data_IF_623735133550
#
_entry.id   IF_623735133550
#
_cell.length_a   1.000
_cell.length_b   1.000
_cell.length_c   1.000
_cell.angle_alpha   90.00
_cell.angle_beta   90.00
_cell.angle_gamma   90.00
#
_symmetry.space_group_name_H-M   'P 1'
#
loop_
_entity.id
_entity.type
_entity.pdbx_description
1 polymer ?
#
# COMPACT_ATOMS: atom_id res chain seq x y z
N UNK A 1 36.63 -18.96 -7.98
CA UNK A 1 36.99 -18.10 -8.36
C UNK A 1 37.34 -18.37 -10.24
N UNK A 2 37.74 -19.75 -10.44
CA UNK A 2 37.84 -19.87 -12.29
C UNK A 2 36.36 -20.06 -12.67
N UNK A 3 35.60 -20.49 -12.02
CA UNK A 3 34.41 -20.48 -12.73
C UNK A 3 33.42 -19.87 -13.58
N UNK A 4 33.66 -18.77 -12.24
CA UNK A 4 33.30 -16.99 -12.84
C UNK A 4 33.89 -16.87 -14.34
N UNK A 5 34.94 -17.04 -14.63
CA UNK A 5 35.72 -16.44 -15.82
C UNK A 5 34.99 -16.82 -16.77
N UNK A 6 34.91 -18.25 -16.67
CA UNK A 6 34.56 -19.32 -18.02
C UNK A 6 33.25 -18.73 -18.75
N UNK A 7 32.63 -18.73 -17.63
CA UNK A 7 30.96 -18.13 -18.15
C UNK A 7 30.61 -16.55 -18.75
N UNK A 8 31.73 -16.25 -18.28
CA UNK A 8 32.14 -14.22 -18.76
C UNK A 8 32.85 -14.74 -20.23
N UNK A 9 33.60 -15.47 -20.43
CA UNK A 9 34.54 -15.31 -21.67
C UNK A 9 33.56 -16.11 -22.69
N UNK A 10 32.81 -17.03 -22.77
CA UNK A 10 31.66 -17.60 -22.48
C UNK A 10 30.59 -16.65 -23.86
N UNK A 11 30.01 -15.73 -22.44
CA UNK A 11 28.95 -14.29 -23.22
C UNK A 11 30.07 -13.56 -23.76
N UNK A 12 31.22 -13.00 -23.75
CA UNK A 12 31.92 -12.24 -24.59
C UNK A 12 32.19 -12.93 -25.88
N UNK A 13 32.60 -14.28 -26.07
CA UNK A 13 32.95 -14.95 -27.23
C UNK A 13 31.20 -15.29 -28.08
N UNK A 14 30.66 -15.57 -27.70
CA UNK A 14 29.07 -15.43 -28.24
C UNK A 14 28.43 -14.39 -28.63
N UNK A 15 29.07 -13.18 -28.47
CA UNK A 15 28.77 -11.46 -29.09
C UNK A 15 29.14 -11.07 -30.07
N UNK A 16 30.15 -12.30 -30.39
CA UNK A 16 30.78 -11.44 -32.05
C UNK A 16 30.55 -12.85 -33.04
N UNK A 17 29.95 -13.99 -32.66
CA UNK A 17 29.05 -14.66 -34.10
C UNK A 17 27.99 -14.01 -34.42
N UNK A 18 28.03 -13.21 -35.85
CA UNK A 18 27.23 -12.94 -36.42
C UNK A 18 26.58 -13.86 -36.95
N UNK A 19 26.11 -14.98 -36.53
CA UNK A 19 25.04 -15.88 -37.24
C UNK A 19 23.53 -14.97 -36.77
N UNK A 20 22.60 -14.65 -37.72
CA UNK A 20 21.70 -14.54 -37.48
C UNK A 20 20.95 -15.38 -36.86
N UNK A 21 20.30 -14.79 -35.64
CA UNK A 21 19.25 -15.38 -34.57
C UNK A 21 18.45 -15.77 -36.00
N UNK A 22 18.34 -17.34 -35.99
CA UNK A 22 17.16 -17.58 -36.55
C UNK A 22 15.89 -17.34 -36.35
N UNK A 23 15.17 -15.92 -36.45
CA UNK A 23 14.02 -15.40 -35.25
C UNK A 23 12.74 -17.06 -35.96
N UNK A 24 13.03 -18.12 -34.99
CA UNK A 24 11.76 -19.13 -34.80
C UNK A 24 10.80 -17.81 -34.43
N UNK A 25 9.64 -17.91 -36.07
CA UNK A 25 8.69 -17.31 -35.57
C UNK A 25 7.84 -18.46 -34.90
N UNK A 26 6.66 -17.82 -33.26
CA UNK A 26 6.24 -18.97 -32.87
C UNK A 26 5.13 -19.25 -34.01
N UNK A 27 4.98 -20.91 -34.08
CA UNK A 27 4.24 -21.11 -34.93
C UNK A 27 2.92 -20.08 -34.55
N UNK A 28 2.10 -20.24 -35.62
CA UNK A 28 0.62 -18.90 -35.54
C UNK A 28 -0.72 -19.77 -35.13
N UNK A 29 -0.28 -20.82 -34.80
CA UNK A 29 -1.41 -21.73 -33.91
C UNK A 29 -1.70 -21.61 -32.58
N UNK A 30 -0.10 -21.28 -32.08
CA UNK A 30 0.14 -21.05 -30.75
C UNK A 30 -0.49 -19.64 -30.12
N UNK A 31 -1.86 -20.06 -29.40
CA UNK A 31 -2.61 -19.12 -29.18
C UNK A 31 -1.85 -18.94 -27.34
N UNK A 32 -1.13 -18.07 -27.08
CA UNK A 32 -0.97 -18.19 -25.71
C UNK A 32 -1.96 -17.63 -24.30
N UNK A 33 -2.19 -19.39 -23.42
CA UNK A 33 -3.58 -19.00 -22.57
C UNK A 33 -3.19 -17.96 -21.26
N UNK A 34 -3.52 -17.26 -21.31
CA UNK A 34 -3.83 -16.02 -19.94
C UNK A 34 -4.40 -17.01 -18.58
N UNK A 35 -3.79 -16.61 -17.36
CA UNK A 35 -4.61 -16.95 -15.77
C UNK A 35 -5.90 -15.90 -15.79
N UNK A 36 -6.60 -16.87 -15.42
CA UNK A 36 -7.83 -16.40 -14.81
C UNK A 36 -7.26 -15.52 -13.79
N UNK A 37 -7.81 -13.75 -13.84
CA UNK A 37 -7.20 -12.68 -13.06
C UNK A 37 -7.94 -12.55 -11.37
N UNK A 38 -7.56 -12.30 -10.67
CA UNK A 38 -8.19 -12.96 -9.14
C UNK A 38 -7.47 -11.70 -8.21
N UNK A 39 -8.34 -11.45 -7.40
CA UNK A 39 -8.14 -9.94 -6.62
C UNK A 39 -7.19 -10.72 -5.29
N UNK A 40 -6.02 -10.24 -5.34
CA UNK A 40 -5.27 -10.39 -4.24
C UNK A 40 -5.54 -9.54 -3.02
N UNK A 41 -5.63 -7.99 -2.92
CA UNK A 41 -6.16 -7.58 -1.83
C UNK A 41 -6.97 -6.26 -1.81
N UNK A 42 -7.46 -5.85 -1.02
CA UNK A 42 -8.24 -5.02 -1.24
C UNK A 42 -8.35 -3.85 0.05
N UNK A 43 -8.44 -2.79 -0.19
CA UNK A 43 -8.06 -1.89 1.12
C UNK A 43 -9.26 -0.85 1.19
N UNK A 44 -10.04 -1.01 2.20
CA UNK A 44 -11.23 -0.88 3.16
C UNK A 44 -11.46 0.04 3.74
N UNK A 45 -12.50 1.25 3.63
CA UNK A 45 -12.81 2.45 4.42
C UNK A 45 -13.92 1.81 5.31
N UNK A 46 -14.33 1.73 6.40
CA UNK A 46 -15.76 1.35 7.65
C UNK A 46 -15.38 3.03 8.45
N UNK A 47 -16.52 2.51 8.92
CA UNK A 47 -17.17 4.08 10.08
C UNK A 47 -16.71 3.75 11.19
N UNK A 48 -16.76 4.19 12.52
CA UNK A 48 -17.42 4.34 13.20
C UNK A 48 -18.30 5.06 13.80
N UNK A 49 -19.26 4.62 15.06
CA UNK A 49 -20.49 5.54 15.19
C UNK A 49 -20.19 7.02 16.05
N UNK A 50 -18.73 7.22 16.02
CA UNK A 50 -18.50 8.74 16.85
C UNK A 50 -16.72 8.96 16.72
N UNK A 51 -16.46 10.33 16.75
CA UNK A 51 -15.05 10.32 16.93
C UNK A 51 -14.46 9.84 17.62
N UNK A 52 -13.06 10.05 17.45
CA UNK A 52 -11.75 8.84 18.49
C UNK A 52 -10.69 9.92 18.91
N UNK A 53 -10.94 9.58 20.42
CA UNK A 53 -9.35 10.25 21.11
C UNK A 53 -8.02 9.89 20.64
N UNK A 54 -7.43 10.13 19.70
CA UNK A 54 -6.74 9.25 19.55
C UNK A 54 -5.08 8.79 20.29
N UNK A 55 -4.76 9.87 21.27
CA UNK A 55 -3.55 10.32 21.86
C UNK A 55 -4.03 9.40 22.86
N UNK A 56 -5.16 9.49 23.47
CA UNK A 56 -5.51 8.77 24.96
C UNK A 56 -5.53 7.09 24.85
N UNK A 57 -6.50 6.98 23.20
CA UNK A 57 -6.75 5.27 23.11
C UNK A 57 -5.27 4.76 22.69
N UNK A 58 -4.05 5.14 22.44
CA UNK A 58 -3.23 4.96 21.95
C UNK A 58 -2.19 4.86 22.96
N UNK A 59 -2.09 5.22 24.00
CA UNK A 59 -1.27 5.05 25.34
C UNK A 59 -2.26 3.97 25.81
N UNK A 60 -3.51 3.47 25.96
CA UNK A 60 -4.34 2.91 26.87
C UNK A 60 -4.32 1.60 26.16
N UNK A 61 -3.77 1.21 24.87
CA UNK A 61 -3.82 0.28 24.45
C UNK A 61 -2.74 -0.92 24.54
N UNK A 62 -2.68 -1.92 24.86
CA UNK A 62 -2.15 -3.01 25.55
C UNK A 62 -1.64 -3.52 24.50
N UNK A 63 -0.41 -4.11 24.25
CA UNK A 63 0.84 -4.29 23.58
C UNK A 63 0.34 -5.98 23.74
N UNK A 64 1.12 -7.27 23.14
CA UNK A 64 1.02 -8.72 22.86
C UNK A 64 2.43 -8.67 22.54
N UNK A 65 3.18 -10.13 23.34
CA UNK A 65 4.70 -10.36 22.74
C UNK A 65 4.00 -10.67 21.94
N UNK A 66 5.15 -11.10 20.26
CA UNK A 66 4.63 -11.33 19.38
C UNK A 66 5.06 -12.71 19.51
N UNK A 67 5.81 -13.38 20.57
CA UNK A 67 6.21 -14.98 20.54
C UNK A 67 4.91 -15.78 21.22
N UNK A 68 4.09 -14.98 21.67
CA UNK A 68 2.61 -15.55 22.07
C UNK A 68 1.72 -15.47 21.30
N UNK A 69 1.36 -16.91 20.94
CA UNK A 69 0.16 -17.46 20.06
C UNK A 69 -0.97 -16.96 20.25
N UNK A 70 -1.40 -15.56 20.66
CA UNK A 70 -2.41 -15.38 21.23
C UNK A 70 -2.71 -13.95 20.06
N UNK A 71 -4.39 -13.69 20.07
CA UNK A 71 -4.92 -12.53 19.43
C UNK A 71 -4.49 -11.41 20.13
N UNK A 72 -4.66 -9.92 19.30
CA UNK A 72 -4.58 -9.02 20.17
C UNK A 72 -3.48 -7.93 19.38
N UNK A 73 -3.28 -6.72 19.76
CA UNK A 73 -2.60 -5.82 18.91
C UNK A 73 -1.21 -6.50 19.35
N UNK A 74 -0.59 -6.65 18.42
CA UNK A 74 0.99 -6.67 17.77
C UNK A 74 2.02 -5.07 18.30
N UNK A 75 1.45 -4.24 17.61
CA UNK A 75 1.93 -2.86 17.04
C UNK A 75 1.17 -1.77 17.02
N UNK A 76 1.41 -0.99 17.52
CA UNK A 76 1.00 0.71 17.25
C UNK A 76 1.43 1.43 17.35
N UNK A 77 1.59 2.42 15.91
CA UNK A 77 2.06 3.64 15.47
C UNK A 77 1.44 5.09 15.39
N UNK A 78 1.74 5.95 16.45
CA UNK A 78 1.61 6.98 15.95
C UNK A 78 2.01 8.12 15.52
N UNK A 79 2.05 9.11 15.15
CA UNK A 79 2.60 10.43 15.01
C UNK A 79 1.86 11.97 15.97
N UNK A 80 2.80 12.49 16.44
CA UNK A 80 2.44 13.59 17.97
C UNK A 80 3.48 14.33 17.38
N UNK A 81 2.88 15.65 17.42
CA UNK A 81 3.08 17.07 17.36
C UNK A 81 3.04 17.72 18.72
N UNK A 82 3.87 18.16 19.19
CA UNK A 82 4.16 18.47 20.56
C UNK A 82 5.24 20.16 20.05
N UNK A 83 4.05 20.95 21.07
CA UNK A 83 4.17 22.77 20.75
C UNK A 83 4.63 23.39 21.96
N UNK A 84 5.31 22.44 22.89
CA UNK A 84 5.44 23.19 24.08
C UNK A 84 7.13 22.27 24.55
N UNK A 85 7.75 22.61 24.98
CA UNK A 85 9.09 21.86 25.74
C UNK A 85 8.34 20.50 26.79
N UNK A 86 7.68 20.96 27.22
CA UNK A 86 6.42 20.91 28.68
C UNK A 86 6.05 19.34 27.82
N UNK A 87 5.35 19.55 27.22
CA UNK A 87 4.87 18.52 26.30
C UNK A 87 5.67 17.31 25.23
N UNK A 88 6.90 17.72 25.19
CA UNK A 88 7.80 16.45 24.85
C UNK A 88 8.78 15.67 26.23
N UNK A 89 8.40 16.54 27.52
CA UNK A 89 9.28 16.15 28.93
C UNK A 89 7.71 14.72 29.03
N UNK A 90 6.05 14.93 28.92
CA UNK A 90 5.37 14.52 29.07
C UNK A 90 5.40 13.51 28.24
N UNK A 91 5.71 13.70 26.63
CA UNK A 91 5.83 12.37 25.66
C UNK A 91 6.75 11.29 26.34
N UNK A 92 7.67 11.82 26.98
CA UNK A 92 8.99 11.00 27.23
C UNK A 92 8.80 10.20 28.20
N UNK A 93 7.59 10.64 28.95
CA UNK A 93 6.95 10.18 30.58
C UNK A 93 6.07 8.87 29.35
N UNK A 94 5.26 9.35 28.92
CA UNK A 94 4.23 7.86 28.42
C UNK A 94 5.17 6.72 27.51
N UNK A 95 6.42 7.12 26.84
CA UNK A 95 6.86 6.37 25.84
C UNK A 95 7.86 5.31 27.04
N UNK A 96 8.27 5.66 28.25
CA UNK A 96 9.42 5.02 29.16
C UNK A 96 8.28 4.09 29.59
N UNK A 97 6.89 4.67 30.21
CA UNK A 97 6.36 3.44 30.44
C UNK A 97 6.01 2.36 29.89
N UNK A 98 5.73 2.94 28.46
CA UNK A 98 5.30 1.59 27.41
C UNK A 98 6.28 0.68 27.03
N UNK A 99 6.10 -0.67 27.68
CA UNK A 99 7.54 -1.71 26.76
C UNK A 99 7.24 -1.97 25.38
N UNK A 100 8.34 -2.06 24.98
CA UNK A 100 8.99 -2.15 23.70
C UNK A 100 8.50 -0.76 22.99
N UNK A 101 8.49 0.41 23.30
CA UNK A 101 8.29 1.31 22.97
C UNK A 101 9.82 2.44 22.69
N UNK A 102 9.76 2.43 21.33
CA UNK A 102 10.53 3.57 20.44
C UNK A 102 10.38 4.60 19.51
N UNK A 103 10.77 5.47 19.10
CA UNK A 103 10.32 6.45 19.03
C UNK A 103 11.66 7.28 17.63
N UNK A 104 11.26 8.11 16.41
CA UNK A 104 12.16 8.70 15.46
C UNK A 104 11.54 9.73 15.41
N UNK A 105 12.49 10.97 15.72
CA UNK A 105 12.38 12.28 15.78
C UNK A 105 12.37 12.56 13.84
N UNK A 106 10.87 13.17 13.60
CA UNK A 106 10.61 13.86 12.30
C UNK A 106 11.08 14.96 11.93
N UNK A 107 11.47 16.08 13.21
CA UNK A 107 11.39 17.42 12.42
C UNK A 107 11.60 17.86 13.93
N UNK A 108 12.44 18.62 14.54
CA UNK A 108 12.99 19.32 15.74
C UNK A 108 12.91 20.75 15.33
N UNK A 109 12.21 21.76 15.45
CA UNK A 109 12.43 23.61 15.75
C UNK A 109 12.50 23.59 17.08
N UNK A 110 13.48 24.18 17.59
CA UNK A 110 14.15 25.12 18.42
C UNK A 110 14.72 26.55 18.37
N UNK A 111 13.28 27.16 17.83
CA UNK A 111 14.80 28.60 17.58
C UNK A 111 13.90 29.75 18.22
N UNK A 112 15.08 30.20 18.94
CA UNK A 112 15.56 31.41 19.87
C UNK A 112 15.73 32.96 19.48
N UNK A 113 15.58 32.54 17.98
CA UNK A 113 15.88 34.03 17.57
C UNK A 113 14.50 34.29 16.96
N UNK A 114 14.47 35.32 16.97
CA UNK A 114 13.36 36.40 16.40
C UNK A 114 11.67 36.56 17.00
N UNK A 115 11.08 37.39 17.14
CA UNK A 115 10.12 38.19 17.37
C UNK A 115 9.28 36.92 17.99
N UNK A 116 9.14 35.73 17.44
CA UNK A 116 8.23 34.48 18.05
C UNK A 116 8.86 33.22 18.22
N UNK A 117 9.35 33.01 19.41
CA UNK A 117 9.65 30.99 19.21
C UNK A 117 8.73 30.29 19.15
N UNK A 118 9.02 29.84 17.77
CA UNK A 118 8.33 28.67 17.54
C UNK A 118 9.09 27.22 17.79
N UNK A 119 8.81 26.35 19.03
CA UNK A 119 8.74 25.44 19.61
C UNK A 119 7.78 24.62 18.59
N UNK A 120 8.49 23.31 17.84
CA UNK A 120 7.90 22.44 17.43
C UNK A 120 9.13 21.46 17.44
N UNK A 121 8.68 20.45 17.99
CA UNK A 121 9.11 19.00 18.10
C UNK A 121 7.51 17.54 17.39
N UNK A 122 8.49 16.99 16.06
CA UNK A 122 7.40 16.06 15.71
C UNK A 122 7.88 14.81 16.05
N UNK A 123 7.32 13.80 16.55
CA UNK A 123 7.72 12.21 17.11
C UNK A 123 6.99 11.53 16.10
N UNK A 124 7.63 9.83 15.69
CA UNK A 124 6.63 9.10 15.60
C UNK A 124 7.42 8.07 16.46
N UNK A 125 6.00 7.73 16.83
CA UNK A 125 6.51 6.66 18.59
C UNK A 125 6.06 5.42 17.91
N UNK A 126 6.78 4.02 18.02
CA UNK A 126 6.41 2.88 17.86
C UNK A 126 6.07 2.05 18.89
N UNK A 127 5.46 1.24 19.04
CA UNK A 127 5.20 0.40 20.35
C UNK A 127 4.80 -0.91 20.07
N UNK A 128 5.70 -1.95 20.08
CA UNK A 128 5.84 -3.09 19.55
C UNK A 128 5.93 -3.83 17.72
N UNK A 129 6.12 -5.16 17.93
CA UNK A 129 6.88 -5.39 16.76
C UNK A 129 5.81 -6.48 15.60
N UNK A 130 5.57 -6.30 14.24
CA UNK A 130 5.28 -7.16 13.69
C UNK A 130 5.72 -8.18 13.14
N UNK A 131 5.27 -9.00 12.29
CA UNK A 131 5.96 -9.82 10.87
C UNK A 131 6.85 -9.20 9.97
N UNK A 132 5.92 -8.18 9.52
CA UNK A 132 6.88 -7.23 8.85
C UNK A 132 8.26 -6.88 9.11
N UNK A 133 8.60 -6.39 10.63
CA UNK A 133 9.29 -5.60 11.53
C UNK A 133 10.44 -6.73 11.25
N UNK A 134 10.17 -7.99 11.35
CA UNK A 134 11.04 -9.07 11.58
C UNK A 134 11.55 -9.39 10.00
N UNK A 135 10.79 -9.46 9.19
CA UNK A 135 11.90 -9.63 7.75
C UNK A 135 12.29 -8.85 6.47
N UNK A 136 11.73 -7.48 7.20
CA UNK A 136 12.47 -6.05 6.36
C UNK A 136 13.70 -6.07 7.17
N UNK A 137 15.01 -6.20 6.39
CA UNK A 137 16.40 -5.69 6.80
C UNK A 137 16.43 -4.00 6.21
N UNK A 138 15.31 -3.79 4.97
CA UNK A 138 15.26 -2.70 4.73
C UNK A 138 14.54 -1.60 5.11
N UNK A 139 15.31 -1.05 6.36
CA UNK A 139 14.05 0.22 6.86
C UNK A 139 13.82 1.26 5.94
N UNK A 140 13.01 1.65 5.25
CA UNK A 140 12.72 2.90 4.76
C UNK A 140 11.88 3.52 5.84
N UNK A 141 12.49 4.60 6.17
CA UNK A 141 11.81 5.48 6.84
C UNK A 141 10.58 6.12 6.60
N UNK A 142 9.20 5.07 6.71
CA UNK A 142 8.05 5.92 6.45
C UNK A 142 7.28 6.95 7.39
N UNK A 143 6.84 7.93 6.67
CA UNK A 143 6.16 9.29 7.23
C UNK A 143 5.04 8.71 7.62
N UNK A 144 4.38 9.14 9.15
CA UNK A 144 3.10 8.85 9.27
C UNK A 144 2.27 10.02 9.47
N UNK A 145 0.81 9.57 9.31
CA UNK A 145 0.06 10.74 9.18
C UNK A 145 0.03 11.47 10.94
N UNK A 146 -0.95 12.37 10.53
CA UNK A 146 -1.23 13.35 12.47
C UNK A 146 -2.61 13.27 12.19
N UNK A 147 -3.60 12.64 12.10
CA UNK A 147 -5.19 12.81 12.27
C UNK A 147 -5.45 11.06 12.24
N UNK A 148 -4.56 10.30 12.57
CA UNK A 148 -4.43 8.54 12.63
C UNK A 148 -3.26 8.04 13.27
N UNK A 149 -3.72 6.66 14.37
CA UNK A 149 -2.91 5.58 14.76
C UNK A 149 -2.85 4.53 13.64
N UNK A 150 -2.10 3.95 13.47
CA UNK A 150 -2.21 2.31 12.98
C UNK A 150 -1.76 1.47 14.19
N UNK A 151 -2.49 0.29 13.95
CA UNK A 151 -2.92 -1.05 14.76
C UNK A 151 -2.64 -1.81 14.19
N UNK A 152 -1.88 -3.06 14.27
CA UNK A 152 -1.73 -4.22 13.67
C UNK A 152 -1.73 -5.04 14.50
N UNK A 153 -2.98 -5.65 14.06
CA UNK A 153 -3.79 -6.58 15.15
C UNK A 153 -3.62 -8.51 14.43
N UNK A 154 -3.43 -8.87 15.51
CA UNK A 154 -3.06 -10.76 15.09
C UNK A 154 -4.26 -11.16 15.50
N UNK A 155 -5.03 -12.07 14.55
CA UNK A 155 -6.55 -12.42 14.82
C UNK A 155 -6.37 -13.94 14.32
N UNK A 156 -6.82 -15.34 14.75
CA UNK A 156 -7.01 -16.43 14.44
C UNK A 156 -7.85 -16.74 13.51
N UNK A 157 -7.56 -17.17 12.23
CA UNK A 157 -8.61 -17.57 10.57
C UNK A 157 -8.38 -18.51 10.33
N UNK A 158 -9.36 -19.21 10.29
CA UNK A 158 -8.93 -21.23 9.89
C UNK A 158 -7.61 -21.42 10.23
N UNK A 159 -7.67 -21.64 11.78
CA UNK A 159 -6.90 -22.21 12.43
C UNK A 159 -5.10 -21.69 12.11
N UNK A 160 -4.81 -20.52 11.67
CA UNK A 160 -3.71 -20.11 10.73
C UNK A 160 -3.86 -18.05 11.74
N UNK A 161 -3.02 -17.58 12.00
CA UNK A 161 -2.79 -16.28 12.55
C UNK A 161 -2.37 -15.38 11.69
N UNK A 162 -3.27 -14.30 11.46
CA UNK A 162 -3.12 -13.37 10.38
C UNK A 162 -3.05 -12.04 11.07
N UNK A 163 -2.38 -11.08 10.41
CA UNK A 163 -2.03 -9.79 10.94
C UNK A 163 -2.70 -8.52 10.02
N UNK A 164 -3.32 -7.89 10.64
CA UNK A 164 -4.61 -7.26 9.69
C UNK A 164 -3.86 -5.85 10.34
N UNK A 165 -3.53 -4.65 9.31
CA UNK A 165 -3.16 -3.65 9.62
C UNK A 165 -4.96 -2.41 9.45
N UNK A 166 -5.11 -1.79 10.61
CA UNK A 166 -5.90 -0.73 10.56
C UNK A 166 -5.53 0.27 10.97
N UNK A 167 -5.64 1.41 10.38
CA UNK A 167 -5.39 3.16 10.70
C UNK A 167 -7.00 3.56 11.23
N UNK A 168 -6.46 4.41 12.64
CA UNK A 168 -7.93 4.74 12.81
C UNK A 168 -7.58 6.42 12.72
N UNK A 169 -8.35 7.04 12.18
CA UNK A 169 -8.50 8.45 12.18
C UNK A 169 -9.69 9.29 13.47
N UNK A 170 -9.55 10.08 13.73
CA UNK A 170 -9.51 11.18 14.36
C UNK A 170 -11.59 11.16 14.59
N UNK A 171 -11.47 11.10 13.04
CA UNK A 171 -13.31 11.09 13.01
C UNK A 171 -14.04 9.88 12.68
N UNK A 172 -13.67 9.00 13.48
CA UNK A 172 -13.68 7.52 13.77
C UNK A 172 -13.57 6.73 12.04
N UNK A 173 -13.35 7.75 11.24
CA UNK A 173 -13.15 6.68 10.24
C UNK A 173 -11.67 5.74 9.87
N UNK A 174 -12.18 4.25 9.83
CA UNK A 174 -10.68 3.39 9.52
C UNK A 174 -10.62 2.95 7.97
N UNK A 175 -9.08 2.94 7.93
CA UNK A 175 -8.54 2.56 6.71
C UNK A 175 -8.26 1.00 7.34
N UNK A 176 -8.13 0.25 6.53
CA UNK A 176 -7.83 -1.29 6.24
C UNK A 176 -6.96 -1.70 4.85
N UNK A 177 -5.82 -1.94 5.22
CA UNK A 177 -5.18 -2.20 3.59
C UNK A 177 -5.21 -3.52 3.32
N UNK A 178 -5.01 -4.78 2.30
CA UNK A 178 -4.25 -5.65 2.33
C UNK A 178 -5.50 -6.86 2.60
N UNK A 179 -6.80 -6.32 2.84
CA UNK A 179 -7.99 -7.25 2.88
C UNK A 179 -7.97 -8.60 1.97
N UNK A 180 -8.00 -9.56 2.27
CA UNK A 180 -8.38 -10.01 1.01
C UNK A 180 -9.39 -11.24 1.41
N UNK A 181 -10.35 -11.50 2.86
CA UNK A 181 -11.61 -11.95 3.32
C UNK A 181 -12.28 -10.48 4.37
N UNK A 182 -13.41 -10.76 4.07
CA UNK A 182 -14.44 -9.64 4.46
C UNK A 182 -14.31 -9.92 6.19
N UNK A 183 -14.53 -11.63 6.28
CA UNK A 183 -14.20 -12.23 7.70
C UNK A 183 -13.31 -11.61 8.30
N UNK A 184 -12.20 -11.80 7.71
CA UNK A 184 -10.53 -11.78 8.75
C UNK A 184 -10.76 -9.67 9.08
N UNK A 185 -11.78 -9.14 8.56
CA UNK A 185 -11.75 -7.60 8.89
C UNK A 185 -12.41 -7.55 9.77
N UNK A 186 -14.06 -8.34 9.57
CA UNK A 186 -14.46 -8.03 11.04
C UNK A 186 -14.56 -8.75 12.46
N UNK A 187 -13.30 -10.13 12.22
CA UNK A 187 -13.04 -10.40 13.77
C UNK A 187 -11.72 -9.54 13.67
N UNK A 188 -10.90 -9.10 12.67
CA UNK A 188 -9.85 -7.42 13.39
C UNK A 188 -10.53 -6.58 14.16
N UNK A 189 -11.85 -5.97 13.48
CA UNK A 189 -12.39 -5.17 14.13
C UNK A 189 -13.30 -4.97 15.59
N UNK A 190 -13.52 -6.65 15.65
CA UNK A 190 -14.66 -6.80 16.74
C UNK A 190 -13.38 -6.98 18.12
N UNK A 191 -11.87 -7.42 17.68
CA UNK A 191 -11.03 -7.65 18.43
C UNK A 191 -10.87 -6.37 18.91
N UNK A 192 -10.63 -5.04 17.99
CA UNK A 192 -10.11 -4.05 18.31
C UNK A 192 -10.87 -3.25 19.18
N UNK A 193 -12.42 -3.31 19.00
CA UNK A 193 -13.63 -2.32 19.78
C UNK A 193 -13.62 -2.97 21.43
N UNK A 194 -13.65 -4.44 21.10
CA UNK A 194 -13.39 -5.21 22.59
C UNK A 194 -12.32 -4.88 23.41
N UNK A 195 -11.03 -5.03 22.88
CA UNK A 195 -10.22 -4.21 23.83
C UNK A 195 -9.85 -2.96 23.62
N UNK A 196 -10.48 -1.71 22.87
CA UNK A 196 -10.73 -0.31 23.57
C UNK A 196 -11.93 -0.23 24.43
N UNK A 197 -13.13 -1.16 24.30
CA UNK A 197 -14.28 -0.83 25.31
C UNK A 197 -13.57 -1.87 26.91
N UNK A 198 -12.60 -2.37 26.96
CA UNK A 198 -12.06 -3.09 28.27
C UNK A 198 -11.07 -1.88 28.50
N UNK A 199 -10.31 -1.62 28.13
CA UNK A 199 -8.89 -0.87 28.49
C UNK A 199 -9.37 0.86 28.12
N UNK A 200 -10.27 1.48 27.60
CA UNK A 200 -10.68 2.72 27.78
C UNK A 200 -11.68 2.98 28.68
N UNK A 201 -12.85 2.34 28.11
CA UNK A 201 -13.88 2.15 28.62
C UNK A 201 -14.86 3.06 27.76
N UNK A 202 -14.34 3.29 26.25
CA UNK A 202 -15.69 4.06 25.37
C UNK A 202 -15.80 2.54 24.62
N UNK A 203 -16.86 3.10 24.49
CA UNK A 203 -17.97 1.87 23.51
C UNK A 203 -18.47 2.89 22.07
N UNK A 204 -17.22 1.90 21.01
CA UNK A 204 -17.70 1.99 20.04
C UNK A 204 -19.13 1.27 18.87
N UNK A 205 -19.37 1.66 18.02
CA UNK A 205 -20.34 0.63 17.05
C UNK A 205 -19.95 0.93 15.85
N UNK A 206 -19.24 -0.37 14.95
CA UNK A 206 -18.88 -0.51 13.44
C UNK A 206 -20.07 -0.30 12.76
N UNK A 207 -20.57 0.90 11.63
CA UNK A 207 -21.29 0.77 10.82
C UNK A 207 -21.40 0.05 9.63
N UNK A 208 -21.25 -1.50 9.75
CA UNK A 208 -21.32 -2.57 8.35
C UNK A 208 -21.69 -2.18 7.53
N UNK A 209 -22.85 -1.05 7.13
CA UNK A 209 -23.52 -0.73 6.11
C UNK A 209 -22.93 0.51 5.42
N UNK A 210 -21.64 1.35 6.17
CA UNK A 210 -20.90 2.23 5.14
C UNK A 210 -19.33 1.46 5.00
N UNK A 211 -19.35 0.89 4.79
CA UNK A 211 -17.90 0.04 4.16
C UNK A 211 -17.58 0.12 2.20
N UNK A 212 -17.10 0.92 2.49
CA UNK A 212 -16.36 1.00 1.12
C UNK A 212 -15.23 0.02 0.46
N UNK A 213 -14.77 -0.44 -1.12
CA UNK A 213 -13.69 -0.40 -1.15
C UNK A 213 -12.97 0.96 -2.12
N UNK A 214 -11.74 1.17 -1.78
CA UNK A 214 -11.56 2.14 -2.05
C UNK A 214 -10.44 1.99 -3.06
N UNK A 215 -9.66 0.78 -2.90
CA UNK A 215 -8.63 0.04 -3.89
C UNK A 215 -8.87 -1.46 -3.96
N UNK A 216 -8.38 -1.92 -5.07
CA UNK A 216 -8.44 -2.98 -5.59
C UNK A 216 -6.86 -3.27 -6.26
N UNK A 217 -6.35 -4.47 -5.36
CA UNK A 217 -4.90 -5.21 -5.85
C UNK A 217 -5.24 -6.38 -6.59
N UNK A 218 -5.50 -6.32 -8.05
CA UNK A 218 -5.86 -7.80 -9.22
C UNK A 218 -4.68 -8.24 -9.70
N UNK A 219 -4.58 -9.69 -10.40
CA UNK A 219 -3.78 -9.69 -11.32
C UNK A 219 -3.72 -10.87 -11.86
N UNK A 220 -3.05 -11.15 -12.85
CA UNK A 220 -2.99 -12.62 -13.57
C UNK A 220 -1.37 -12.51 -14.29
N UNK A 221 -1.34 -13.72 -14.98
CA UNK A 221 -0.25 -13.59 -16.11
C UNK A 221 -0.74 -13.91 -17.25
N UNK A 222 0.18 -13.32 -18.41
CA UNK A 222 0.25 -14.03 -19.64
C UNK A 222 0.77 -15.50 -20.11
N UNK A 223 1.32 -15.80 -19.22
CA UNK A 223 2.57 -16.69 -19.24
C UNK A 223 3.42 -17.36 -20.30
N UNK A 224 3.88 -16.05 -20.53
CA UNK A 224 4.96 -16.05 -21.72
C UNK A 224 5.85 -14.79 -21.28
N UNK A 225 7.28 -14.79 -21.58
CA UNK A 225 8.19 -13.73 -21.02
C UNK A 225 8.08 -12.71 -22.04
N UNK A 226 7.90 -11.09 -21.30
CA UNK A 226 7.37 -9.76 -22.08
C UNK A 226 8.81 -9.29 -22.45
N UNK A 227 9.44 -8.99 -24.00
CA UNK A 227 10.16 -7.89 -24.41
C UNK A 227 9.68 -6.08 -23.29
N UNK A 228 10.01 -5.91 -22.88
CA UNK A 228 9.51 -4.72 -21.79
C UNK A 228 9.89 -3.65 -23.01
N UNK A 229 11.04 -3.28 -23.63
CA UNK A 229 11.29 -2.06 -24.31
C UNK A 229 10.12 -2.19 -25.70
N UNK A 230 10.14 -3.27 -26.06
CA UNK A 230 9.75 -3.22 -27.66
C UNK A 230 7.74 -2.81 -26.91
N UNK A 231 7.21 -3.55 -26.32
CA UNK A 231 6.11 -3.52 -25.39
C UNK A 231 5.43 -2.04 -24.99
N UNK A 232 7.16 -1.38 -24.52
CA UNK A 232 6.83 -0.10 -24.04
C UNK A 232 6.29 1.56 -25.33
N UNK A 233 6.98 0.64 -26.53
CA UNK A 233 7.05 1.68 -27.85
C UNK A 233 6.12 1.11 -28.20
N UNK A 234 5.11 0.07 -28.41
CA UNK A 234 4.10 -0.16 -28.78
C UNK A 234 2.93 0.39 -27.78
N UNK A 235 2.35 0.24 -26.56
CA UNK A 235 1.54 0.75 -25.63
C UNK A 235 1.61 2.76 -26.06
N UNK A 236 3.18 2.71 -25.99
CA UNK A 236 3.03 4.56 -26.16
C UNK A 236 3.11 4.99 -27.44
N UNK A 237 3.42 4.77 -28.39
CA UNK A 237 3.31 5.28 -29.80
C UNK A 237 2.12 4.62 -30.89
N UNK A 238 2.14 3.11 -30.77
CA UNK A 238 0.61 2.58 -31.47
C UNK A 238 -0.46 2.89 -30.81
N UNK A 239 -1.13 2.59 -29.17
CA UNK A 239 -2.18 2.57 -28.60
C UNK A 239 -2.35 3.76 -27.35
N UNK A 240 -1.28 4.72 -28.07
CA UNK A 240 -1.04 6.10 -27.13
C UNK A 240 -1.32 5.83 -25.38
N UNK A 241 -1.51 4.83 -25.04
CA UNK A 241 -1.53 4.52 -23.71
C UNK A 241 -0.20 5.15 -22.99
N UNK A 242 -0.79 5.99 -21.83
CA UNK A 242 0.45 7.06 -21.05
C UNK A 242 1.13 5.60 -20.03
N UNK A 243 2.08 5.61 -20.56
CA UNK A 243 3.08 4.31 -19.84
C UNK A 243 4.67 4.95 -19.75
N UNK A 244 5.19 4.61 -18.59
CA UNK A 244 6.88 5.18 -18.37
C UNK A 244 7.31 3.78 -18.24
N UNK A 245 8.55 3.40 -18.55
CA UNK A 245 9.59 2.40 -18.40
C UNK A 245 10.73 2.37 -17.95
N UNK A 246 11.26 2.74 -16.68
CA UNK A 246 12.79 2.57 -16.12
C UNK A 246 13.33 1.65 -15.46
N UNK A 247 13.93 0.50 -16.07
CA UNK A 247 14.32 -0.64 -15.01
C UNK A 247 15.10 0.18 -13.57
N UNK A 248 16.00 0.84 -14.21
CA UNK A 248 16.42 1.56 -12.68
C UNK A 248 15.62 1.79 -11.30
N UNK A 249 14.67 2.45 -11.68
CA UNK A 249 13.52 2.86 -10.29
C UNK A 249 12.57 1.67 -10.35
N UNK A 250 11.58 1.24 -11.70
CA UNK A 250 11.08 0.18 -11.25
C UNK A 250 11.26 -1.22 -12.48
N UNK A 251 11.21 -2.35 -12.18
CA UNK A 251 11.27 -3.24 -13.12
C UNK A 251 10.19 -3.48 -13.37
N UNK A 252 8.99 -2.95 -13.61
CA UNK A 252 7.84 -3.28 -14.52
C UNK A 252 7.45 -1.90 -15.67
N UNK A 253 6.67 -1.68 -16.52
CA UNK A 253 6.00 -1.04 -17.48
C UNK A 253 5.28 -0.38 -16.61
N UNK A 254 4.75 0.66 -16.26
CA UNK A 254 3.94 1.21 -15.32
C UNK A 254 2.87 2.32 -16.69
N UNK A 255 1.83 1.77 -16.34
CA UNK A 255 0.59 2.03 -17.43
C UNK A 255 -0.37 2.39 -16.75
N UNK A 256 -1.24 4.16 -17.25
CA UNK A 256 -2.10 4.65 -16.85
C UNK A 256 -3.28 3.99 -18.21
N UNK A 257 -4.37 3.80 -17.54
CA UNK A 257 -5.74 3.30 -18.01
C UNK A 257 -6.79 4.25 -17.66
N UNK A 258 -7.28 5.60 -18.65
CA UNK A 258 -8.54 5.93 -18.11
C UNK A 258 -10.01 5.44 -18.66
N UNK A 259 -10.36 5.05 -17.55
CA UNK A 259 -11.18 4.52 -17.94
C UNK A 259 -12.96 5.90 -17.79
N UNK A 260 -13.75 5.77 -18.33
CA UNK A 260 -14.90 6.90 -18.33
C UNK A 260 -16.10 6.07 -18.61
N UNK A 261 -17.31 6.19 -17.54
CA UNK A 261 -17.74 5.29 -17.72
C UNK A 261 -19.14 5.91 -19.23
N UNK A 262 -18.75 6.94 -19.70
CA UNK A 262 -19.78 8.08 -20.58
C UNK A 262 -18.99 7.59 -22.01
N UNK A 263 -18.10 7.21 -22.02
CA UNK A 263 -17.50 6.59 -23.59
C UNK A 263 -18.13 5.33 -23.85
N UNK A 264 -18.27 5.10 -25.14
CA UNK A 264 -18.66 4.21 -25.58
C UNK A 264 -17.83 3.10 -26.06
N UNK A 265 -16.43 3.30 -26.41
CA UNK A 265 -14.90 2.82 -26.23
C UNK A 265 -14.63 3.03 -25.35
N UNK A 266 -13.97 1.68 -25.04
CA UNK A 266 -12.97 1.92 -23.62
C UNK A 266 -11.68 1.63 -24.07
N UNK A 267 -10.73 2.56 -24.59
CA UNK A 267 -9.22 2.15 -25.56
C UNK A 267 -8.25 3.01 -24.45
N UNK A 268 -8.80 3.04 -22.94
CA UNK A 268 -7.58 4.07 -22.31
C UNK A 268 -7.38 4.69 -22.28
N UNK A 269 -7.33 5.94 -22.99
CA UNK A 269 -7.06 7.44 -23.37
C UNK A 269 -8.40 8.09 -22.77
N UNK A 270 -7.75 8.70 -22.64
CA UNK A 270 -8.63 10.57 -21.73
C UNK A 270 -9.34 10.82 -23.28
N UNK A 271 -10.68 11.01 -23.64
CA UNK A 271 -11.26 11.86 -24.52
C UNK A 271 -12.38 13.04 -23.67
N UNK A 272 -11.98 13.68 -22.23
CA UNK A 272 -12.26 15.03 -21.77
C UNK A 272 -11.84 15.95 -22.64
N UNK A 273 -12.97 16.77 -22.82
CA UNK A 273 -12.97 18.31 -23.72
C UNK A 273 -11.36 18.85 -22.89
N UNK A 274 -11.15 18.82 -21.04
CA UNK A 274 -10.41 19.23 -20.70
C UNK A 274 -9.74 18.30 -20.50
N UNK A 275 -8.34 17.44 -20.56
CA UNK A 275 -7.60 16.49 -20.34
C UNK A 275 -7.61 16.08 -18.96
N UNK A 276 -7.73 14.99 -18.73
CA UNK A 276 -7.57 14.46 -16.57
C UNK A 276 -6.06 14.96 -16.60
N UNK A 277 -5.69 15.57 -15.65
CA UNK A 277 -4.25 15.67 -15.12
C UNK A 277 -4.34 14.12 -13.56
N UNK A 278 -2.70 13.73 -13.88
CA UNK A 278 -3.14 12.43 -12.89
C UNK A 278 -3.05 13.20 -11.39
N UNK A 279 -2.77 14.91 -11.34
CA UNK A 279 -3.26 15.27 -9.90
C UNK A 279 -4.81 15.49 -9.50
N UNK A 280 -4.73 14.87 -8.03
CA UNK A 280 -5.96 14.44 -7.60
C UNK A 280 -6.78 15.54 -6.77
N UNK A 281 -6.18 16.68 -7.08
CA UNK A 281 -7.05 18.07 -6.41
C UNK A 281 -7.82 19.01 -7.30
N UNK A 282 -8.25 18.13 -8.95
CA UNK A 282 -9.29 19.34 -9.65
C UNK A 282 -9.97 18.08 -10.25
N UNK A 283 -10.91 17.13 -9.54
CA UNK A 283 -11.32 16.06 -9.90
C UNK A 283 -12.78 16.80 -10.47
N UNK A 284 -13.15 17.19 -11.52
CA UNK A 284 -14.38 17.45 -11.52
C UNK A 284 -15.43 16.36 -11.64
N UNK A 285 -16.63 16.46 -11.51
CA UNK A 285 -17.54 14.95 -11.20
C UNK A 285 -17.58 14.04 -12.30
N UNK A 286 -17.04 14.71 -13.78
CA UNK A 286 -17.13 14.08 -14.56
C UNK A 286 -15.97 13.57 -15.65
N UNK A 287 -14.71 13.44 -14.01
CA UNK A 287 -13.30 13.22 -14.31
C UNK A 287 -13.07 11.05 -14.78
N UNK A 288 -12.08 11.27 -15.80
CA UNK A 288 -12.00 9.33 -16.35
C UNK A 288 -11.29 9.07 -14.65
N UNK A 289 -11.77 7.97 -14.54
CA UNK A 289 -10.60 7.08 -13.17
C UNK A 289 -9.75 6.45 -14.28
N UNK A 290 -8.87 6.60 -13.10
CA UNK A 290 -7.35 6.41 -13.26
C UNK A 290 -6.97 5.10 -12.70
N UNK A 291 -6.98 4.30 -13.73
CA UNK A 291 -6.60 2.45 -13.58
C UNK A 291 -5.17 2.37 -13.63
N UNK A 292 -4.21 1.79 -12.85
CA UNK A 292 -2.97 1.83 -13.41
C UNK A 292 -2.86 0.19 -13.01
N UNK A 293 -1.68 0.01 -14.29
CA UNK A 293 -0.71 -1.57 -14.55
C UNK A 293 -0.08 -1.76 -14.76
N UNK A 294 1.04 -2.43 -14.15
CA UNK A 294 2.15 -2.83 -14.49
C UNK A 294 2.51 -4.02 -14.85
N UNK A 295 3.06 -4.08 -16.05
CA UNK A 295 3.41 -5.28 -16.97
C UNK A 295 4.65 -5.35 -16.45
N UNK A 296 5.15 -6.89 -15.97
CA UNK A 296 6.82 -7.47 -15.67
C UNK A 296 7.08 -8.51 -17.03
N UNK A 297 8.64 -8.33 -16.75
CA UNK A 297 9.23 -9.35 -17.60
C UNK A 297 8.69 -10.68 -17.94
N UNK A 298 8.08 -11.58 -16.24
CA UNK A 298 7.81 -12.47 -16.73
C UNK A 298 6.23 -13.39 -17.06
N UNK A 299 6.03 -11.85 -17.77
CA UNK A 299 4.06 -11.79 -18.26
C UNK A 299 3.48 -11.64 -16.80
N UNK A 300 3.68 -11.74 -15.66
CA UNK A 300 2.52 -10.85 -14.89
C UNK A 300 2.40 -9.75 -15.01
N UNK A 301 1.09 -9.45 -14.48
CA UNK A 301 0.70 -7.95 -14.93
C UNK A 301 -0.44 -8.36 -13.41
N UNK A 302 -0.12 -6.65 -13.04
CA UNK A 302 -0.87 -5.99 -11.86
C UNK A 302 -1.47 -5.26 -11.69
N UNK A 303 -2.73 -5.24 -12.20
CA UNK A 303 -3.93 -4.08 -12.19
C UNK A 303 -4.30 -3.39 -10.92
N UNK A 304 -4.05 -1.98 -10.20
CA UNK A 304 -4.61 -1.33 -9.30
C UNK A 304 -5.40 -0.30 -9.39
N UNK A 305 -6.29 -0.19 -8.94
CA UNK A 305 -7.28 1.05 -9.18
C UNK A 305 -8.27 0.79 -7.80
N UNK A 306 -9.69 1.89 -8.26
CA UNK A 306 -10.73 2.31 -7.79
C UNK A 306 -11.62 2.06 -8.30
N UNK A 307 -12.20 0.64 -8.66
CA UNK A 307 -13.03 0.12 -9.95
C UNK A 307 -13.98 -0.65 -8.62
N UNK A 308 -15.20 -0.84 -9.32
CA UNK A 308 -16.12 -2.16 -9.19
C UNK A 308 -15.75 -3.36 -10.12
N UNK A 309 -15.94 -4.57 -9.18
CA UNK A 309 -15.46 -5.93 -9.97
C UNK A 309 -15.97 -5.80 -11.38
N UNK A 310 -17.21 -5.23 -11.56
CA UNK A 310 -17.61 -5.72 -12.94
C UNK A 310 -16.89 -4.34 -14.19
N UNK A 311 -15.74 -3.68 -14.05
CA UNK A 311 -14.98 -2.88 -14.67
C UNK A 311 -13.84 -3.25 -15.19
N UNK A 312 -13.75 -5.04 -14.42
CA UNK A 312 -12.40 -5.79 -14.79
C UNK A 312 -12.37 -6.19 -15.90
N UNK A 313 -13.62 -6.54 -16.64
CA UNK A 313 -13.77 -7.76 -17.81
C UNK A 313 -13.81 -6.44 -18.72
N UNK A 314 -13.31 -5.26 -18.60
CA UNK A 314 -13.72 -4.11 -19.38
C UNK A 314 -11.92 -3.54 -19.73
N UNK A 315 -11.01 -3.82 -18.64
CA UNK A 315 -9.77 -3.37 -19.21
C UNK A 315 -8.75 -4.33 -20.00
#
# INVERSE_FOLDING_TARGET
>A
MEYLNDEWDEFINNTNTNKPLERVFPDESFKPEFSNLYISTQTKIGYLNKCIPLEEIFWKLPIIDYNLPKEGILKKVIKINSKTPEDVIALDKNITKQKNCTFDVLLQIDSLTGKTTKFKDIRKITAGVSKKDLINFRKKKKSAFYNCFAVIIRIKYKNKFHEINIKLFNTGKLEIPGIQNIETLNIAIDILLKIIKKKCGYEYKYLKNKVETVLINSNFTCNFYIIRNKLHNILKYTYNIHSCFDPCSYPGIQCKFFYNKNNTIQNGICNCKTKCTLNKKNKKKNSCKVISFMIFRTGSILIVGNWDENILDII
#
